data_IF_172099470771
#
_entry.id   IF_172099470771
#
_cell.length_a   1.000
_cell.length_b   1.000
_cell.length_c   1.000
_cell.angle_alpha   90.00
_cell.angle_beta   90.00
_cell.angle_gamma   90.00
#
_symmetry.space_group_name_H-M   'P 1'
#
loop_
_entity.id
_entity.type
_entity.pdbx_description
1 polymer ?
#
# COMPACT_ATOMS: atom_id res chain seq x y z
N UNK A 1 12.49 32.76 -12.51
CA UNK A 1 12.41 33.37 -13.55
C UNK A 1 12.95 32.27 -14.61
N UNK A 2 12.97 31.14 -14.90
CA UNK A 2 11.32 30.59 -15.87
C UNK A 2 11.26 29.31 -15.67
N UNK A 3 9.99 28.65 -16.01
CA UNK A 3 9.04 28.67 -16.38
C UNK A 3 7.82 28.15 -15.38
N UNK A 4 6.87 28.73 -15.06
CA UNK A 4 5.37 28.35 -14.50
C UNK A 4 4.61 28.11 -15.49
N UNK A 5 4.90 26.80 -16.39
CA UNK A 5 4.37 26.20 -16.97
C UNK A 5 2.96 25.88 -17.09
N UNK A 6 2.08 26.66 -17.27
CA UNK A 6 0.74 26.31 -17.03
C UNK A 6 -0.19 24.98 -18.52
N UNK A 7 0.21 24.11 -17.35
CA UNK A 7 -0.92 23.06 -17.57
C UNK A 7 -1.37 22.48 -16.43
N UNK A 8 -2.39 22.08 -16.42
CA UNK A 8 -2.89 20.74 -15.30
C UNK A 8 -2.10 19.51 -15.34
N UNK A 9 -1.39 19.32 -15.16
CA UNK A 9 -0.20 18.09 -15.16
C UNK A 9 -1.01 17.48 -14.00
N UNK A 10 -1.42 16.23 -14.33
CA UNK A 10 -1.58 15.34 -13.08
C UNK A 10 -0.13 15.15 -12.26
N UNK A 11 -0.59 15.76 -11.55
CA UNK A 11 1.05 15.57 -10.38
C UNK A 11 0.67 13.75 -9.70
N UNK A 12 1.91 13.50 -10.01
CA UNK A 12 1.70 12.00 -9.34
C UNK A 12 1.08 11.69 -7.73
N UNK A 13 0.98 12.79 -6.86
CA UNK A 13 0.32 12.75 -5.35
C UNK A 13 -1.12 13.14 -5.85
N UNK A 14 -1.69 14.21 -6.86
CA UNK A 14 -2.76 14.72 -7.13
C UNK A 14 -3.42 12.92 -7.71
N UNK A 15 -2.85 12.12 -8.51
CA UNK A 15 -3.31 10.93 -9.29
C UNK A 15 -3.85 10.50 -8.19
N UNK A 16 -2.87 9.93 -7.18
CA UNK A 16 -3.26 9.12 -6.11
C UNK A 16 -4.34 9.33 -5.50
N UNK A 17 -4.19 10.67 -4.97
CA UNK A 17 -5.45 11.39 -4.19
C UNK A 17 -6.68 11.47 -5.12
N UNK A 18 -6.64 11.55 -6.25
CA UNK A 18 -8.02 11.30 -6.80
C UNK A 18 -8.35 9.94 -7.50
N UNK A 19 -7.61 9.00 -7.78
CA UNK A 19 -7.51 7.67 -6.97
C UNK A 19 -8.37 6.75 -5.99
N UNK A 20 -8.23 7.62 -5.21
CA UNK A 20 -8.59 7.14 -3.95
C UNK A 20 -9.60 7.66 -3.77
N UNK A 21 -9.99 8.80 -3.67
CA UNK A 21 -11.53 9.58 -3.33
C UNK A 21 -12.32 8.89 -4.47
N UNK A 22 -11.97 8.55 -5.90
CA UNK A 22 -13.20 7.85 -6.80
C UNK A 22 -13.20 6.58 -6.08
N UNK A 23 -12.12 5.98 -5.84
CA UNK A 23 -12.22 4.74 -5.14
C UNK A 23 -13.36 4.21 -3.79
N UNK A 24 -12.72 5.87 -2.61
CA UNK A 24 -13.88 5.40 -1.47
C UNK A 24 -15.43 6.48 -2.00
N UNK A 25 -15.71 7.62 -2.77
CA UNK A 25 -17.23 7.73 -3.12
C UNK A 25 -17.62 7.36 -3.94
N UNK A 26 -17.17 6.69 -5.14
CA UNK A 26 -17.50 6.24 -6.19
C UNK A 26 -17.50 4.53 -6.62
N UNK A 27 -16.93 3.89 -5.72
CA UNK A 27 -16.63 2.47 -5.39
C UNK A 27 -15.83 2.37 -6.79
N UNK A 28 -15.49 3.28 -7.61
CA UNK A 28 -15.07 2.75 -8.73
C UNK A 28 -12.90 2.04 -8.62
N UNK A 29 -13.06 0.92 -7.23
CA UNK A 29 -11.51 0.52 -7.43
C UNK A 29 -11.05 0.19 -8.26
N UNK A 30 -11.02 -0.37 -9.39
CA UNK A 30 -10.10 -0.61 -10.48
C UNK A 30 -9.78 0.64 -11.37
N UNK A 31 -10.47 1.65 -11.55
CA UNK A 31 -9.78 2.89 -11.79
C UNK A 31 -8.83 3.70 -11.38
N UNK A 32 -8.69 3.52 -9.95
CA UNK A 32 -8.96 4.31 -8.63
C UNK A 32 -7.67 3.31 -8.19
N UNK A 33 -6.93 2.04 -8.61
CA UNK A 33 -5.91 1.36 -8.35
C UNK A 33 -4.83 1.88 -9.90
N UNK A 34 -5.72 1.85 -10.76
CA UNK A 34 -5.03 2.66 -12.19
C UNK A 34 -4.66 3.96 -12.38
N UNK A 35 -5.16 4.64 -11.54
CA UNK A 35 -4.90 5.97 -11.41
C UNK A 35 -3.55 5.53 -9.84
N UNK A 36 -3.53 4.79 -9.33
CA UNK A 36 -2.50 5.01 -8.27
C UNK A 36 -1.05 4.40 -9.01
N UNK A 37 -1.83 2.97 -10.12
CA UNK A 37 -0.21 2.64 -10.32
C UNK A 37 0.29 3.61 -11.46
N UNK A 38 -0.20 4.48 -12.36
CA UNK A 38 0.47 5.92 -12.93
C UNK A 38 1.10 6.96 -12.14
N UNK A 39 0.30 7.14 -10.98
CA UNK A 39 1.44 7.82 -10.25
C UNK A 39 3.09 7.29 -9.78
N UNK A 40 2.53 5.62 -9.24
CA UNK A 40 3.83 5.01 -9.01
C UNK A 40 4.53 5.34 -10.16
N UNK A 41 4.01 5.13 -11.34
CA UNK A 41 5.14 4.90 -12.65
C UNK A 41 5.51 6.84 -12.85
N UNK A 42 4.71 7.52 -12.35
CA UNK A 42 5.58 8.62 -12.35
C UNK A 42 6.77 8.87 -11.33
N UNK A 43 6.16 8.70 -10.47
CA UNK A 43 7.29 8.87 -9.26
C UNK A 43 7.03 7.84 -8.23
N UNK A 44 8.10 6.83 -8.20
CA UNK A 44 8.11 5.71 -7.79
C UNK A 44 8.52 5.67 -6.00
N UNK A 45 9.21 7.22 -5.85
CA UNK A 45 10.15 7.45 -4.11
C UNK A 45 8.87 7.94 -3.36
N UNK A 46 7.17 7.96 -4.20
CA UNK A 46 6.13 8.59 -2.60
C UNK A 46 5.94 7.48 -1.97
N UNK A 47 6.14 7.57 -1.05
CA UNK A 47 5.29 6.84 0.14
C UNK A 47 4.21 6.57 -0.28
N UNK A 48 3.61 8.01 -0.18
CA UNK A 48 1.81 8.06 -0.46
C UNK A 48 1.18 8.15 -1.67
N UNK A 49 1.74 7.73 -2.83
CA UNK A 49 0.84 6.64 -3.23
C UNK A 49 0.82 5.11 -3.80
N UNK A 50 2.32 4.97 -2.91
CA UNK A 50 1.40 3.70 -2.03
C UNK A 50 0.40 3.32 -0.82
N UNK A 51 0.53 4.75 -0.09
CA UNK A 51 -0.57 4.14 1.00
C UNK A 51 -1.49 4.43 0.34
N UNK A 52 -2.18 5.43 -0.72
CA UNK A 52 -3.47 5.53 -1.47
C UNK A 52 -3.99 4.34 -2.07
N UNK A 53 -2.74 3.77 -2.72
CA UNK A 53 -2.84 1.98 -3.60
C UNK A 53 -3.19 1.35 -2.39
N UNK A 54 -2.93 1.44 -1.06
CA UNK A 54 -2.98 0.49 -0.41
C UNK A 54 -4.17 0.26 0.29
N UNK A 55 -4.86 1.55 0.30
CA UNK A 55 -6.21 1.99 1.34
C UNK A 55 -7.21 1.77 -0.25
N UNK A 56 -7.00 1.51 -1.32
CA UNK A 56 -7.92 1.24 -2.42
C UNK A 56 -8.09 0.03 -2.20
N UNK A 57 -7.15 -0.91 -2.54
CA UNK A 57 -6.97 -2.41 -1.88
C UNK A 57 -7.46 -3.18 -0.79
N UNK A 58 -7.77 -1.83 0.29
CA UNK A 58 -8.72 -2.43 1.72
C UNK A 58 -9.89 -2.19 1.20
N UNK A 59 -10.29 -0.77 0.32
CA UNK A 59 -12.12 -0.41 0.56
C UNK A 59 -12.27 -2.02 -0.82
N UNK A 60 -11.24 -2.41 -1.44
CA UNK A 60 -11.26 -3.35 -2.75
C UNK A 60 -11.61 -4.70 -1.89
N UNK A 61 -11.86 -4.86 -0.34
CA UNK A 61 -11.41 -5.95 0.17
C UNK A 61 -10.36 -7.05 -0.44
N UNK A 62 -9.55 -6.56 -1.06
CA UNK A 62 -8.41 -7.11 -1.50
C UNK A 62 -6.91 -6.85 -0.62
N UNK A 63 -7.37 -7.36 0.40
CA UNK A 63 -6.04 -7.29 1.99
C UNK A 63 -4.92 -7.61 1.49
N UNK A 64 -4.78 -8.69 1.27
CA UNK A 64 -3.20 -8.98 0.24
C UNK A 64 -2.45 -8.20 -0.27
N UNK A 65 -3.03 -7.76 -1.51
CA UNK A 65 -2.39 -6.92 -1.90
C UNK A 65 -2.02 -5.08 -0.92
N UNK A 66 -2.98 -4.74 -0.49
CA UNK A 66 -3.05 -3.86 0.64
C UNK A 66 -1.76 -3.76 1.30
N UNK A 67 -1.23 -4.98 2.16
CA UNK A 67 -0.23 -5.29 2.76
C UNK A 67 1.12 -5.59 1.72
N UNK A 68 1.06 -5.83 0.63
CA UNK A 68 1.76 -5.98 -0.69
C UNK A 68 2.58 -4.03 -1.12
N UNK A 69 1.65 -3.57 -0.80
CA UNK A 69 1.70 -1.85 -1.52
C UNK A 69 2.07 -1.32 -0.13
N UNK A 70 1.88 -1.42 1.03
CA UNK A 70 2.44 -0.84 2.26
C UNK A 70 3.73 -1.44 2.25
N UNK A 71 4.03 -2.56 2.38
CA UNK A 71 5.06 -3.14 2.38
C UNK A 71 6.44 -2.51 1.09
N UNK A 72 5.51 -2.00 0.12
CA UNK A 72 6.51 -0.98 -0.97
C UNK A 72 6.98 -0.03 -0.20
N UNK A 73 5.75 0.65 -0.33
CA UNK A 73 5.61 2.35 0.73
C UNK A 73 7.13 2.21 1.55
N UNK A 74 6.66 1.21 2.45
CA UNK A 74 7.81 1.01 3.61
C UNK A 74 9.31 0.93 3.20
N UNK A 75 9.98 0.65 2.16
CA UNK A 75 10.81 0.46 1.45
C UNK A 75 11.39 1.50 0.69
N UNK A 76 10.47 2.51 0.40
CA UNK A 76 10.72 4.19 -0.21
C UNK A 76 11.21 4.73 0.51
N UNK A 77 9.95 5.01 1.72
CA UNK A 77 9.81 5.87 2.59
C UNK A 77 9.51 5.62 3.96
N UNK A 78 9.83 5.16 5.57
CA UNK A 78 9.32 4.98 6.30
C UNK A 78 8.36 6.04 6.82
N UNK A 79 6.95 5.66 6.45
CA UNK A 79 5.64 6.27 6.67
C UNK A 79 5.25 5.58 7.81
N UNK A 80 4.54 6.81 8.72
CA UNK A 80 3.96 6.20 9.67
C UNK A 80 2.39 6.14 9.85
N UNK A 81 1.64 6.65 8.85
CA UNK A 81 0.44 6.33 8.27
C UNK A 81 0.48 4.79 8.08
N UNK A 82 1.81 4.13 6.92
CA UNK A 82 1.58 3.12 6.45
C UNK A 82 1.34 2.00 8.13
N UNK A 83 2.57 2.47 8.62
CA UNK A 83 2.84 1.66 9.99
C UNK A 83 1.17 1.47 10.44
N UNK A 84 0.98 2.52 10.51
CA UNK A 84 -0.75 2.18 11.55
C UNK A 84 -2.03 1.34 11.00
N UNK A 85 -1.68 1.70 9.48
CA UNK A 85 -3.18 0.71 8.75
C UNK A 85 -2.14 -0.47 9.16
N UNK A 86 -1.06 -0.74 8.63
CA UNK A 86 -0.34 -2.31 9.11
C UNK A 86 -0.69 -2.33 10.19
N UNK A 87 -0.39 -1.41 11.45
CA UNK A 87 -0.76 -2.05 12.73
C UNK A 87 -2.84 -2.36 12.65
N UNK A 88 -3.29 -1.72 12.26
CA UNK A 88 -4.87 -1.41 12.63
C UNK A 88 -5.58 -3.10 11.72
N UNK A 89 -4.70 -3.24 11.07
CA UNK A 89 -5.15 -4.29 9.58
C UNK A 89 -4.87 -6.06 11.12
N UNK A 90 -4.35 -5.61 12.43
CA UNK A 90 -3.25 -6.56 13.02
C UNK A 90 -2.54 -7.59 13.08
N UNK A 91 -1.68 -6.56 11.94
CA UNK A 91 -0.34 -7.04 11.69
C UNK A 91 0.89 -6.45 12.83
N UNK A 92 0.75 -7.18 13.64
CA UNK A 92 1.55 -7.00 15.14
C UNK A 92 2.88 -7.17 14.51
N UNK A 93 3.80 -6.05 14.53
CA UNK A 93 4.91 -5.48 13.94
C UNK A 93 6.22 -6.28 14.11
N UNK A 94 6.57 -7.49 12.90
CA UNK A 94 7.60 -7.86 13.26
C UNK A 94 8.80 -7.09 13.10
N UNK A 95 9.76 -7.21 14.17
CA UNK A 95 11.01 -6.32 14.32
C UNK A 95 11.86 -5.78 13.32
N UNK A 96 12.20 -4.28 12.89
CA UNK A 96 12.61 -3.64 12.26
C UNK A 96 13.84 -4.16 11.63
N UNK A 97 14.74 -5.35 12.35
CA UNK A 97 16.09 -5.15 11.73
C UNK A 97 16.12 -6.93 11.72
N UNK A 98 15.55 -7.56 11.11
CA UNK A 98 15.63 -8.87 10.86
C UNK A 98 16.53 -8.73 9.03
N UNK A 99 17.77 -8.52 9.19
CA UNK A 99 18.62 -8.37 8.23
C UNK A 99 18.08 -9.54 7.08
N UNK A 100 18.38 -8.97 5.72
CA UNK A 100 18.26 -10.16 4.79
C UNK A 100 18.96 -10.97 4.43
N UNK A 101 18.71 -12.53 3.61
CA UNK A 101 17.21 -12.47 2.95
C UNK A 101 16.39 -14.07 3.60
N UNK A 102 15.54 -14.86 2.75
CA UNK A 102 15.45 -15.11 1.62
C UNK A 102 14.63 -16.43 1.49
N UNK A 103 13.42 -16.16 0.25
CA UNK A 103 12.18 -16.84 0.17
C UNK A 103 11.79 -18.20 0.74
N UNK A 104 10.79 -17.92 1.39
CA UNK A 104 9.50 -19.01 1.41
C UNK A 104 8.45 -18.78 2.00
N UNK A 105 7.68 -19.32 2.11
CA UNK A 105 6.06 -19.48 2.07
C UNK A 105 5.63 -18.73 3.34
N UNK A 106 6.37 -19.00 4.61
CA UNK A 106 6.38 -18.53 5.76
C UNK A 106 5.08 -17.81 6.23
N UNK A 107 5.04 -16.27 5.49
CA UNK A 107 3.90 -15.71 6.10
C UNK A 107 2.93 -15.51 5.30
N UNK A 108 2.27 -16.66 4.67
CA UNK A 108 0.91 -17.45 4.62
C UNK A 108 0.61 -18.68 5.47
N UNK A 109 1.38 -19.35 5.91
CA UNK A 109 1.36 -20.59 6.74
C UNK A 109 1.11 -20.42 8.29
N UNK A 110 2.07 -19.46 9.15
CA UNK A 110 1.84 -19.13 10.52
C UNK A 110 0.45 -19.04 11.05
N UNK A 111 -0.74 -18.43 10.39
CA UNK A 111 -2.31 -18.50 11.24
C UNK A 111 -2.71 -19.79 10.42
N UNK A 112 -2.55 -21.12 9.98
CA UNK A 112 -3.05 -22.15 10.06
C UNK A 112 -2.79 -23.00 10.69
N UNK A 113 -1.20 -23.24 11.17
CA UNK A 113 -0.37 -24.44 11.80
C UNK A 113 -0.99 -23.73 13.51
N UNK A 114 -1.05 -23.28 13.59
CA UNK A 114 -1.27 -22.96 15.37
C UNK A 114 -2.37 -22.79 15.56
N UNK A 115 -3.34 -23.51 14.62
CA UNK A 115 -4.81 -23.99 15.58
C UNK A 115 -4.92 -25.40 15.18
N UNK A 116 -4.18 -25.51 14.61
CA UNK A 116 -4.17 -27.76 14.56
C UNK A 116 -3.69 -28.43 15.15
N UNK A 117 -2.40 -27.52 16.11
CA UNK A 117 -2.10 -28.37 17.21
C UNK A 117 -2.48 -28.13 18.83
N UNK A 118 -3.75 -27.42 19.09
CA UNK A 118 -4.23 -27.53 19.97
C UNK A 118 -5.75 -28.52 20.38
N UNK A 119 -5.84 -29.28 19.75
CA UNK A 119 -6.97 -30.34 20.00
C UNK A 119 -6.31 -31.61 20.22
N UNK A 120 -5.64 -31.94 21.53
CA UNK A 120 -6.10 -32.55 22.67
C UNK A 120 -6.11 -32.45 24.02
#
# INVERSE_FOLDING_TARGET
MDQHNHQHAESPEMLSLMGYSLARESGQYQKGIELCLKAITMNPHSSDNYLHLGRIYLLARKKELAIKAFRKGLRVRKDTRIIDELKSMGIRQSPPFASLPRNHVLNRFTGRILNALRLR
#
